data_IF_343703951318
#
_entry.id   IF_343703951318
#
_cell.length_a   1.000
_cell.length_b   1.000
_cell.length_c   1.000
_cell.angle_alpha   90.00
_cell.angle_beta   90.00
_cell.angle_gamma   90.00
#
_symmetry.space_group_name_H-M   'P 1'
#
loop_
_entity.id
_entity.type
_entity.pdbx_description
1 polymer ?
#
# COMPACT_ATOMS: atom_id res chain seq x y z
N UNK A 1 1.83 -20.33 7.58
CA UNK A 1 2.37 -19.68 6.49
C UNK A 1 1.52 -18.53 6.94
N UNK A 2 2.69 -17.06 6.69
CA UNK A 2 1.91 -15.66 6.58
C UNK A 2 1.84 -15.71 5.43
N UNK A 3 0.59 -15.07 4.72
CA UNK A 3 0.04 -14.47 3.38
C UNK A 3 0.92 -13.40 2.73
N UNK A 4 1.13 -13.44 1.63
CA UNK A 4 1.67 -11.91 1.21
C UNK A 4 0.75 -10.77 1.92
N UNK A 5 1.61 -10.03 2.43
CA UNK A 5 1.09 -8.37 2.51
C UNK A 5 0.80 -8.23 4.22
N UNK A 6 0.44 -9.72 4.91
CA UNK A 6 0.23 -9.45 6.08
C UNK A 6 0.88 -9.42 7.14
N UNK A 7 2.09 -8.55 6.71
CA UNK A 7 3.32 -8.27 7.39
C UNK A 7 3.82 -6.68 7.11
N UNK A 8 3.29 -6.29 5.62
CA UNK A 8 2.94 -4.51 5.57
C UNK A 8 1.99 -4.22 6.01
N UNK A 9 0.75 -4.91 6.38
CA UNK A 9 -0.82 -4.50 7.08
C UNK A 9 -0.91 -4.36 8.50
N UNK A 10 0.71 -5.12 9.17
CA UNK A 10 0.56 -4.97 10.04
C UNK A 10 2.00 -3.81 10.63
N UNK A 11 2.46 -2.99 10.15
CA UNK A 11 3.24 -1.88 9.86
C UNK A 11 4.61 -2.82 9.73
N UNK A 12 4.77 -3.59 9.21
CA UNK A 12 6.53 -4.09 9.09
C UNK A 12 6.55 -4.16 7.40
N UNK A 13 7.71 -3.57 6.95
CA UNK A 13 8.10 -3.38 5.84
C UNK A 13 8.52 -5.20 5.04
N UNK A 14 7.62 -5.58 3.98
CA UNK A 14 7.52 -6.59 3.38
C UNK A 14 7.63 -6.20 1.83
N UNK A 15 8.33 -6.86 1.16
CA UNK A 15 8.80 -6.81 -0.20
C UNK A 15 7.69 -7.55 -1.04
N UNK A 16 7.42 -6.77 -1.56
CA UNK A 16 5.98 -7.13 -2.41
C UNK A 16 6.36 -7.03 -3.94
N UNK A 17 6.62 -8.08 -4.92
CA UNK A 17 6.29 -8.66 -5.99
C UNK A 17 5.36 -8.11 -7.23
N UNK A 18 4.30 -8.04 -7.18
CA UNK A 18 3.02 -7.74 -7.31
C UNK A 18 1.89 -8.24 -6.50
N UNK A 19 1.32 -7.28 -5.77
CA UNK A 19 0.39 -7.45 -4.97
C UNK A 19 -0.71 -6.65 -4.52
N UNK A 20 -2.04 -6.76 -4.61
CA UNK A 20 -3.09 -5.73 -4.23
C UNK A 20 -3.80 -5.53 -3.24
N UNK A 21 -3.17 -4.47 -2.23
CA UNK A 21 -4.05 -4.09 -0.97
C UNK A 21 -5.24 -3.79 -1.25
N UNK A 22 -6.21 -4.13 -0.34
CA UNK A 22 -7.80 -3.34 -0.05
C UNK A 22 -7.28 -3.10 1.48
N UNK A 23 -7.69 -1.75 1.45
CA UNK A 23 -7.68 -1.04 2.71
C UNK A 23 -8.91 -1.20 3.68
N UNK A 24 -8.74 -1.52 4.52
CA UNK A 24 -9.93 -2.19 5.38
C UNK A 24 -10.24 -1.21 6.32
N UNK A 25 -9.10 -0.18 6.40
CA UNK A 25 -9.36 0.88 7.81
C UNK A 25 -8.10 2.21 6.84
N UNK A 26 -8.00 3.35 7.72
CA UNK A 26 -7.72 4.53 7.03
C UNK A 26 -5.81 4.22 7.61
N UNK A 27 -5.06 4.06 6.74
CA UNK A 27 -3.96 3.86 6.93
C UNK A 27 -2.79 5.04 6.56
N UNK A 28 -1.39 5.07 7.15
CA UNK A 28 -0.57 5.79 5.87
C UNK A 28 0.81 4.71 5.24
N UNK A 29 0.45 4.53 4.17
CA UNK A 29 1.29 4.05 3.45
C UNK A 29 2.52 4.66 3.48
N UNK A 30 4.25 3.58 3.69
CA UNK A 30 5.00 4.13 3.44
C UNK A 30 5.53 2.81 2.25
N UNK A 31 6.38 3.37 0.72
CA UNK A 31 6.64 2.57 0.09
C UNK A 31 8.30 3.12 -0.29
N UNK A 32 8.72 2.31 -1.18
CA UNK A 32 10.22 2.12 -2.01
C UNK A 32 10.26 0.95 -3.00
N UNK A 33 10.45 1.98 -3.89
CA UNK A 33 10.29 0.71 -5.20
C UNK A 33 9.87 1.01 -6.69
N UNK A 34 9.63 0.26 -7.43
CA UNK A 34 9.45 0.36 -9.53
C UNK A 34 7.80 1.27 -9.31
N UNK A 35 6.87 1.14 -8.50
CA UNK A 35 5.92 1.60 -8.64
C UNK A 35 4.69 1.71 -7.87
N UNK A 36 3.17 1.70 -7.41
CA UNK A 36 2.21 1.79 -6.55
C UNK A 36 0.90 2.39 -7.55
N UNK A 37 0.05 1.62 -8.09
CA UNK A 37 -1.71 2.95 -8.23
C UNK A 37 -2.39 2.72 -6.98
N UNK A 38 -2.86 3.71 -6.82
CA UNK A 38 -3.67 4.10 -5.46
C UNK A 38 -4.79 4.25 -6.34
N UNK A 39 -6.03 3.40 -5.99
CA UNK A 39 -7.26 3.73 -6.79
C UNK A 39 -8.40 3.82 -5.68
N UNK A 40 -9.24 4.61 -5.95
CA UNK A 40 -10.08 4.66 -4.51
C UNK A 40 -11.35 3.46 -4.90
N UNK A 41 -12.25 3.84 -4.03
CA UNK A 41 -13.74 2.67 -3.45
C UNK A 41 -14.55 2.57 -4.67
N UNK A 42 -14.13 3.39 -5.84
CA UNK A 42 -14.85 3.19 -7.15
C UNK A 42 -13.89 2.48 -8.13
N UNK A 43 -12.72 2.70 -7.79
CA UNK A 43 -11.69 1.80 -8.88
C UNK A 43 -11.50 2.98 -9.88
N UNK A 44 -11.56 4.20 -9.22
CA UNK A 44 -10.61 5.39 -10.14
C UNK A 44 -9.12 5.69 -9.57
N UNK A 45 -8.29 5.57 -10.27
CA UNK A 45 -6.87 6.03 -10.63
C UNK A 45 -6.52 7.39 -9.66
N UNK A 46 -6.21 7.51 -8.20
CA UNK A 46 -5.99 8.32 -7.76
C UNK A 46 -4.33 9.39 -8.07
N UNK A 47 -3.67 8.16 -7.69
CA UNK A 47 -2.27 8.21 -7.65
C UNK A 47 -1.30 7.08 -8.42
N UNK A 48 -0.26 7.61 -9.15
CA UNK A 48 0.45 6.48 -9.30
C UNK A 48 2.08 7.14 -8.98
N UNK A 49 2.20 6.04 -8.03
CA UNK A 49 3.91 6.17 -7.51
C UNK A 49 5.07 5.79 -8.33
N UNK A 50 5.71 6.47 -9.41
CA UNK A 50 6.93 5.90 -9.74
C UNK A 50 8.33 5.17 -8.80
N UNK A 51 9.01 5.46 -9.45
CA UNK A 51 10.33 4.83 -9.01
C UNK A 51 10.63 5.75 -8.25
N UNK A 52 11.37 4.91 -6.74
CA UNK A 52 11.51 5.41 -5.47
C UNK A 52 11.23 5.44 -4.03
N UNK A 53 11.00 6.65 -3.24
CA UNK A 53 10.39 6.02 -1.97
C UNK A 53 8.90 6.96 -2.13
N UNK A 54 7.87 7.31 -0.76
CA UNK A 54 6.79 7.43 -0.62
C UNK A 54 6.09 7.54 0.01
N UNK A 55 5.43 8.40 0.74
CA UNK A 55 4.23 8.16 1.62
C UNK A 55 3.36 9.48 1.49
N UNK A 56 2.23 8.30 1.66
CA UNK A 56 0.94 8.45 1.20
C UNK A 56 -0.21 7.79 2.32
N UNK A 57 -1.34 8.65 2.42
CA UNK A 57 -2.65 8.52 2.97
C UNK A 57 -3.76 7.81 2.38
N UNK A 58 -3.58 6.46 2.84
CA UNK A 58 -4.64 5.79 1.90
C UNK A 58 -5.86 4.92 2.66
N UNK A 59 -7.36 5.83 2.55
CA UNK A 59 -8.63 5.68 3.09
C UNK A 59 -8.89 4.49 2.83
N UNK A 60 -10.28 4.19 4.06
CA UNK A 60 -10.92 2.52 4.20
C UNK A 60 -11.55 2.62 2.57
N UNK A 61 -11.22 1.67 1.72
CA UNK A 61 -12.49 1.07 0.64
C UNK A 61 -10.84 1.57 -0.64
N UNK A 62 -10.14 1.98 0.11
CA UNK A 62 -8.56 2.37 -1.53
C UNK A 62 -8.06 1.01 -1.48
N UNK A 63 -7.59 1.28 -3.13
CA UNK A 63 -6.70 -0.11 -3.75
C UNK A 63 -5.29 0.06 -3.93
N UNK A 64 -4.08 -0.45 -3.64
CA UNK A 64 -2.96 -0.17 -3.77
C UNK A 64 -1.99 -1.34 -4.27
N UNK A 65 -2.42 -1.46 -5.64
CA UNK A 65 -1.37 -2.14 -6.47
C UNK A 65 -0.19 -2.01 -6.32
N UNK A 66 0.81 -2.47 -5.71
CA UNK A 66 2.16 -2.64 -5.56
C UNK A 66 2.99 -3.55 -6.49
N UNK A 67 3.65 -2.98 -7.20
CA UNK A 67 4.94 -3.91 -8.27
C UNK A 67 6.51 -3.65 -7.95
N UNK A 68 6.78 -4.91 -7.50
CA UNK A 68 8.42 -4.98 -7.32
C UNK A 68 8.71 -3.21 -6.46
N UNK A 69 8.55 -3.34 -4.78
CA UNK A 69 8.25 -2.51 -4.17
C UNK A 69 8.73 -3.15 -2.58
N UNK A 70 9.40 -2.41 -1.38
CA UNK A 70 8.66 -2.86 -0.12
C UNK A 70 7.71 -1.76 0.59
N UNK A 71 6.81 -2.11 1.29
CA UNK A 71 5.83 -1.26 1.49
C UNK A 71 5.45 -1.89 2.86
N UNK A 72 4.61 -0.81 4.20
CA UNK A 72 4.12 -1.32 4.75
C UNK A 72 3.09 0.00 5.30
N UNK A 73 1.85 -0.30 6.09
CA UNK A 73 0.88 0.42 6.00
C UNK A 73 0.53 0.20 8.04
N UNK A 74 1.00 2.06 8.19
CA UNK A 74 0.81 2.35 9.61
C UNK A 74 -0.40 2.31 9.52
N UNK A 75 -1.27 1.69 11.15
CA UNK A 75 -2.36 2.54 11.18
C UNK A 75 -2.26 3.63 11.57
N UNK A 76 -3.16 4.53 11.33
CA UNK A 76 -3.27 5.97 11.95
C UNK A 76 -3.97 5.75 13.71
N UNK A 77 -2.95 6.01 14.14
CA UNK A 77 -3.34 6.21 15.70
C UNK A 77 -4.16 7.15 16.34
N UNK A 78 -5.36 6.74 16.98
CA UNK A 78 -6.09 7.73 17.23
C UNK A 78 -5.67 8.60 18.60
#
# INVERSE_FOLDING_TARGET
>A
MSETGDKALSGDWEKISAFAFEMAEDMTMEFEGQSCNILDSEGTLVEKIGQGSAKRDVLAGYRCYVIRARVKFAKKSA
#
